data_IF_723511499182
#
_entry.id   IF_723511499182
#
_cell.length_a   1.000
_cell.length_b   1.000
_cell.length_c   1.000
_cell.angle_alpha   90.00
_cell.angle_beta   90.00
_cell.angle_gamma   90.00
#
_symmetry.space_group_name_H-M   'P 1'
#
loop_
_entity.id
_entity.type
_entity.pdbx_description
1 polymer ?
#
# COMPACT_ATOMS: atom_id res chain seq x y z
N UNK A 1 -21.51 -27.76 -15.69
CA UNK A 1 -22.68 -28.85 -16.08
C UNK A 1 -23.30 -28.71 -17.10
N UNK A 2 -23.27 -27.26 -17.64
CA UNK A 2 -24.16 -27.11 -18.87
C UNK A 2 -22.82 -27.09 -19.84
N UNK A 3 -21.76 -26.61 -19.68
CA UNK A 3 -20.26 -26.98 -20.84
C UNK A 3 -20.00 -28.15 -20.68
N UNK A 4 -20.46 -28.95 -20.06
CA UNK A 4 -19.85 -30.26 -19.87
C UNK A 4 -18.04 -30.84 -19.98
N UNK A 5 -17.98 -29.87 -19.35
CA UNK A 5 -16.66 -29.65 -18.80
C UNK A 5 -16.86 -30.16 -17.04
N UNK A 6 -15.66 -31.11 -16.46
CA UNK A 6 -15.93 -31.05 -14.79
C UNK A 6 -15.23 -29.86 -14.04
N UNK A 7 -15.58 -29.18 -13.72
CA UNK A 7 -16.09 -27.49 -13.24
C UNK A 7 -14.38 -27.79 -12.32
N UNK A 8 -13.55 -29.39 -11.40
CA UNK A 8 -12.85 -29.04 -10.60
C UNK A 8 -11.57 -28.49 -10.96
N UNK A 9 -11.30 -28.60 -12.28
CA UNK A 9 -9.79 -28.70 -13.44
C UNK A 9 -9.69 -27.27 -13.77
N UNK A 10 -10.94 -26.36 -14.26
CA UNK A 10 -10.49 -24.68 -14.80
C UNK A 10 -11.35 -23.97 -14.59
N UNK A 11 -10.44 -23.22 -13.65
CA UNK A 11 -11.34 -21.97 -13.54
C UNK A 11 -11.43 -21.05 -14.56
N UNK A 12 -11.47 -20.95 -15.65
CA UNK A 12 -11.47 -20.41 -17.12
C UNK A 12 -12.50 -21.70 -18.16
N UNK A 13 -13.16 -20.29 -18.34
CA UNK A 13 -14.12 -20.50 -19.64
C UNK A 13 -14.03 -19.34 -20.65
N UNK A 14 -13.84 -19.98 -22.48
CA UNK A 14 -13.68 -18.80 -23.40
C UNK A 14 -14.92 -18.24 -23.46
N UNK A 15 -14.89 -17.38 -24.54
CA UNK A 15 -16.04 -16.98 -24.75
C UNK A 15 -16.81 -17.46 -25.29
N UNK A 16 -16.44 -18.05 -26.50
CA UNK A 16 -16.83 -19.28 -27.49
C UNK A 16 -17.78 -20.77 -26.65
N UNK A 17 -17.37 -20.79 -25.54
CA UNK A 17 -17.81 -21.83 -24.68
C UNK A 17 -18.90 -21.21 -24.18
N UNK A 18 -18.86 -20.01 -23.71
CA UNK A 18 -19.88 -19.37 -22.67
C UNK A 18 -21.13 -18.75 -24.00
N UNK A 19 -20.46 -18.53 -24.93
CA UNK A 19 -22.11 -18.29 -25.83
C UNK A 19 -22.36 -19.64 -26.72
N UNK A 20 -22.03 -20.77 -26.65
CA UNK A 20 -22.60 -22.00 -26.65
C UNK A 20 -23.68 -22.22 -25.79
N UNK A 21 -23.15 -22.33 -24.34
CA UNK A 21 -23.82 -22.11 -23.21
C UNK A 21 -25.08 -21.02 -23.24
N UNK A 22 -25.24 -19.73 -23.64
CA UNK A 22 -26.10 -19.10 -23.73
C UNK A 22 -26.89 -18.67 -24.55
N UNK A 23 -27.01 -19.52 -26.04
CA UNK A 23 -27.73 -19.92 -26.80
C UNK A 23 -28.40 -21.14 -26.91
N UNK A 24 -27.66 -22.41 -25.75
CA UNK A 24 -28.41 -23.25 -24.84
C UNK A 24 -29.75 -22.55 -24.51
N UNK A 25 -29.91 -21.40 -23.34
CA UNK A 25 -29.97 -21.24 -22.65
C UNK A 25 -31.51 -20.21 -22.94
N UNK A 26 -31.11 -19.73 -24.24
CA UNK A 26 -32.17 -18.82 -24.51
C UNK A 26 -33.28 -20.04 -25.34
N UNK A 27 -32.74 -21.09 -25.56
CA UNK A 27 -33.47 -22.09 -26.23
C UNK A 27 -34.11 -23.22 -25.52
N UNK A 28 -33.92 -23.09 -23.93
CA UNK A 28 -34.64 -24.07 -23.09
C UNK A 28 -35.21 -23.29 -22.05
N UNK A 29 -36.73 -23.77 -21.69
CA UNK A 29 -37.44 -23.12 -20.60
C UNK A 29 -36.64 -23.46 -19.16
N UNK A 30 -36.95 -22.49 -18.45
CA UNK A 30 -36.57 -22.92 -17.14
C UNK A 30 -36.74 -24.32 -16.30
N UNK A 31 -38.30 -24.86 -16.48
CA UNK A 31 -38.85 -26.35 -16.82
C UNK A 31 -37.66 -27.35 -16.54
N UNK A 32 -37.59 -27.20 -18.25
CA UNK A 32 -36.54 -28.16 -18.71
C UNK A 32 -35.35 -28.39 -17.88
N UNK A 33 -34.84 -27.09 -17.84
CA UNK A 33 -33.25 -26.63 -16.73
C UNK A 33 -33.45 -27.41 -15.24
N UNK A 34 -34.77 -27.47 -14.93
CA UNK A 34 -35.02 -28.31 -13.34
C UNK A 34 -34.76 -29.85 -13.38
N UNK A 35 -35.58 -30.16 -14.55
CA UNK A 35 -36.20 -31.13 -15.02
C UNK A 35 -34.52 -32.28 -15.37
N UNK A 36 -34.41 -31.91 -16.35
CA UNK A 36 -32.80 -32.53 -17.40
C UNK A 36 -31.39 -32.20 -16.36
N UNK A 37 -31.30 -31.17 -16.10
CA UNK A 37 -30.28 -30.69 -15.36
C UNK A 37 -29.96 -30.52 -13.49
N UNK A 38 -31.14 -30.99 -13.05
CA UNK A 38 -31.54 -31.11 -11.48
C UNK A 38 -30.86 -29.14 -11.36
N UNK A 39 -31.44 -28.63 -11.68
CA UNK A 39 -31.24 -26.80 -10.91
C UNK A 39 -32.16 -26.43 -10.51
N UNK A 40 -32.25 -26.01 -9.12
CA UNK A 40 -32.79 -25.66 -8.17
C UNK A 40 -33.89 -24.69 -8.94
N UNK A 41 -35.01 -24.93 -8.95
CA UNK A 41 -36.47 -24.08 -9.11
C UNK A 41 -36.56 -22.67 -9.80
N UNK A 42 -35.72 -22.59 -7.93
CA UNK A 42 -35.59 -21.10 -7.92
C UNK A 42 -34.55 -20.37 -8.33
N UNK A 43 -33.71 -21.10 -9.10
CA UNK A 43 -32.33 -20.70 -9.68
C UNK A 43 -32.71 -21.03 -11.31
N UNK A 44 -33.08 -21.77 -11.83
CA UNK A 44 -33.04 -22.06 -12.98
C UNK A 44 -33.62 -20.53 -14.02
N UNK A 45 -34.98 -19.81 -13.62
CA UNK A 45 -35.74 -18.65 -14.23
C UNK A 45 -34.27 -17.80 -14.35
N UNK A 46 -33.44 -17.88 -13.53
CA UNK A 46 -32.25 -16.57 -13.21
C UNK A 46 -31.18 -16.47 -13.80
N UNK A 47 -30.74 -17.67 -14.39
CA UNK A 47 -29.90 -18.03 -15.38
C UNK A 47 -29.89 -17.73 -16.66
N UNK A 48 -30.86 -17.45 -17.01
CA UNK A 48 -30.93 -16.80 -18.53
C UNK A 48 -30.76 -14.84 -18.34
N UNK A 49 -31.19 -13.83 -17.14
CA UNK A 49 -30.73 -12.72 -17.08
C UNK A 49 -29.29 -12.72 -16.58
N UNK A 50 -28.87 -13.65 -15.93
CA UNK A 50 -27.66 -13.52 -15.93
C UNK A 50 -26.81 -13.87 -16.76
N UNK A 51 -26.97 -14.46 -17.53
CA UNK A 51 -25.90 -14.98 -18.88
C UNK A 51 -26.31 -13.85 -20.12
N UNK A 52 -27.36 -13.22 -19.93
CA UNK A 52 -27.23 -12.02 -20.54
C UNK A 52 -26.50 -10.50 -20.09
N UNK A 53 -26.23 -10.24 -18.64
CA UNK A 53 -25.44 -9.31 -18.42
C UNK A 53 -23.81 -9.82 -18.65
N UNK A 54 -23.79 -11.34 -18.40
CA UNK A 54 -22.32 -11.74 -18.60
C UNK A 54 -22.02 -11.54 -20.22
N UNK A 55 -22.89 -12.05 -21.07
CA UNK A 55 -23.04 -11.67 -22.43
C UNK A 55 -22.35 -10.12 -22.94
N UNK A 56 -23.22 -8.82 -22.50
CA UNK A 56 -22.98 -8.13 -22.43
C UNK A 56 -21.63 -7.32 -22.01
N UNK A 57 -21.08 -7.83 -20.57
CA UNK A 57 -20.13 -7.50 -20.40
C UNK A 57 -18.77 -7.84 -20.81
N UNK A 58 -18.77 -8.88 -21.79
CA UNK A 58 -18.11 -9.77 -22.78
C UNK A 58 -17.93 -8.53 -24.29
N UNK A 59 -19.70 -8.45 -24.81
CA UNK A 59 -19.25 -7.43 -25.98
C UNK A 59 -18.63 -6.35 -25.54
N UNK A 60 -18.65 -5.67 -24.40
CA UNK A 60 -18.63 -4.15 -23.95
C UNK A 60 -17.28 -4.23 -23.79
N UNK A 61 -16.19 -5.04 -23.11
CA UNK A 61 -14.89 -5.03 -22.92
C UNK A 61 -14.15 -5.75 -23.81
N UNK A 62 -14.46 -6.99 -24.94
CA UNK A 62 -14.31 -7.71 -25.96
C UNK A 62 -12.59 -8.69 -25.12
N UNK A 63 -13.29 -8.49 -24.01
CA UNK A 63 -12.17 -10.00 -23.54
C UNK A 63 -12.72 -11.64 -23.75
N UNK A 64 -12.14 -12.47 -23.49
CA UNK A 64 -11.98 -13.56 -24.59
C UNK A 64 -12.38 -14.95 -23.29
N UNK A 65 -12.21 -14.71 -22.25
CA UNK A 65 -12.15 -15.33 -21.15
C UNK A 65 -12.72 -14.70 -19.84
N UNK A 66 -13.17 -15.63 -19.39
CA UNK A 66 -14.18 -15.53 -17.98
C UNK A 66 -13.44 -16.43 -16.52
N UNK A 67 -12.84 -16.12 -15.80
CA UNK A 67 -11.85 -16.14 -14.89
C UNK A 67 -13.25 -16.83 -13.90
N UNK A 68 -13.93 -18.02 -12.97
CA UNK A 68 -14.71 -18.16 -12.22
C UNK A 68 -13.73 -18.85 -11.01
N UNK A 69 -14.00 -17.77 -9.85
CA UNK A 69 -13.31 -18.19 -8.58
C UNK A 69 -13.82 -19.11 -8.13
N UNK A 70 -13.76 -20.12 -7.62
CA UNK A 70 -14.23 -21.43 -6.78
C UNK A 70 -15.08 -20.66 -5.22
N UNK A 71 -14.62 -19.28 -4.75
CA UNK A 71 -15.00 -19.05 -3.79
C UNK A 71 -16.57 -18.36 -3.64
N UNK A 72 -17.39 -18.79 -2.10
CA UNK A 72 -18.68 -18.15 -2.15
C UNK A 72 -18.32 -17.08 -1.31
N UNK A 73 -19.42 -16.02 -1.05
CA UNK A 73 -19.41 -15.17 -0.15
C UNK A 73 -19.07 -15.30 1.65
N UNK A 74 -19.78 -16.78 2.11
CA UNK A 74 -19.33 -17.17 3.21
C UNK A 74 -17.60 -17.61 3.01
N UNK A 75 -17.36 -18.36 2.28
CA UNK A 75 -15.72 -18.21 1.85
C UNK A 75 -15.22 -17.28 2.51
N UNK A 76 -14.90 -15.76 1.75
CA UNK A 76 -14.54 -14.41 1.81
C UNK A 76 -15.00 -14.59 3.33
N UNK A 77 -16.17 -14.40 3.87
CA UNK A 77 -16.22 -14.07 5.24
C UNK A 77 -15.43 -15.01 6.14
N UNK A 78 -15.43 -16.49 6.00
CA UNK A 78 -14.93 -17.34 6.50
C UNK A 78 -13.32 -16.37 7.05
N UNK A 79 -12.58 -16.75 5.76
CA UNK A 79 -11.27 -16.70 5.64
C UNK A 79 -10.94 -15.09 6.47
N UNK A 80 -11.94 -13.92 6.33
CA UNK A 80 -11.75 -12.67 6.79
C UNK A 80 -11.38 -12.86 8.43
N UNK A 81 -12.65 -13.97 8.97
CA UNK A 81 -12.49 -14.00 10.55
C UNK A 81 -11.21 -14.50 10.47
N UNK A 82 -11.13 -15.64 9.73
CA UNK A 82 -9.58 -15.97 10.08
C UNK A 82 -8.20 -15.26 10.63
N UNK A 83 -7.98 -14.72 9.07
CA UNK A 83 -7.00 -13.60 9.53
C UNK A 83 -6.93 -12.96 10.29
N UNK A 84 -8.56 -12.13 10.69
CA UNK A 84 -8.41 -11.25 11.83
C UNK A 84 -7.86 -11.71 13.80
N UNK A 85 -8.70 -13.19 13.46
CA UNK A 85 -8.95 -13.85 14.71
C UNK A 85 -7.83 -14.89 15.19
N UNK A 86 -6.89 -15.75 14.23
CA UNK A 86 -6.16 -16.84 13.90
C UNK A 86 -5.23 -16.72 13.41
N UNK A 87 -4.18 -15.53 13.19
CA UNK A 87 -3.20 -15.08 12.03
C UNK A 87 -3.09 -16.02 11.47
N UNK A 88 -3.90 -16.24 10.48
CA UNK A 88 -4.22 -16.69 9.39
C UNK A 88 -3.13 -15.97 8.10
N UNK A 89 -2.31 -16.52 7.78
CA UNK A 89 -1.96 -15.27 6.51
C UNK A 89 -2.62 -15.67 5.02
N UNK A 90 -2.80 -14.69 4.55
CA UNK A 90 -3.25 -14.67 3.95
C UNK A 90 -1.87 -14.79 2.09
N UNK A 91 -1.66 -15.07 0.95
CA UNK A 91 -1.81 -14.99 0.11
C UNK A 91 -1.09 -13.53 -0.27
N UNK A 92 -2.34 -12.69 -0.24
CA UNK A 92 -2.88 -11.35 -0.51
C UNK A 92 -2.80 -10.13 0.34
N UNK A 93 -2.44 -8.84 0.46
CA UNK A 93 -2.86 -8.36 1.60
C UNK A 93 -4.47 -7.56 0.77
N UNK A 94 -5.16 -7.70 1.69
CA UNK A 94 -6.04 -7.18 1.36
C UNK A 94 -6.63 -5.71 1.55
N UNK A 95 -5.86 -4.81 1.92
CA UNK A 95 -5.42 -3.51 2.14
C UNK A 95 -4.68 -2.74 1.07
N UNK A 96 -3.66 -3.77 0.14
CA UNK A 96 -3.44 -3.51 -0.90
C UNK A 96 -4.47 -2.82 -1.98
N UNK A 97 -5.49 -3.61 -2.19
CA UNK A 97 -6.84 -3.64 -2.71
C UNK A 97 -7.52 -2.60 -2.37
N UNK A 98 -7.15 -1.58 -1.62
CA UNK A 98 -8.08 -0.41 -0.79
C UNK A 98 -6.85 0.79 -1.60
N UNK A 99 -5.64 -0.03 -0.96
CA UNK A 99 -4.76 1.36 -1.68
C UNK A 99 -4.65 1.93 -3.56
N UNK A 100 -4.96 0.61 -4.42
CA UNK A 100 -5.00 0.36 -5.09
C UNK A 100 -6.02 1.02 -6.33
N UNK A 101 -7.59 0.85 -5.37
CA UNK A 101 -8.64 1.35 -5.47
C UNK A 101 -8.59 2.96 -5.41
N UNK A 102 -7.93 3.53 -4.36
CA UNK A 102 -7.75 4.62 -4.03
C UNK A 102 -7.20 5.55 -5.24
N UNK A 103 -5.94 4.98 -5.98
CA UNK A 103 -4.91 5.03 -7.05
C UNK A 103 -5.42 5.36 -8.27
N UNK A 104 -6.60 4.29 -8.54
CA UNK A 104 -7.37 4.67 -9.55
C UNK A 104 -8.15 5.39 -9.73
N UNK A 105 -8.96 5.92 -8.19
CA UNK A 105 -9.76 6.84 -8.57
C UNK A 105 -9.27 8.27 -8.73
N UNK A 106 -7.65 8.36 -7.88
CA UNK A 106 -6.83 9.23 -8.07
C UNK A 106 -6.39 9.81 -9.76
N UNK A 107 -6.04 8.61 -10.31
CA UNK A 107 -5.61 8.31 -11.58
C UNK A 107 -6.98 9.19 -12.53
N UNK A 108 -8.36 8.45 -12.11
CA UNK A 108 -10.05 8.75 -13.24
C UNK A 108 -10.05 10.08 -12.84
N UNK A 109 -9.78 10.95 -11.46
CA UNK A 109 -9.67 12.60 -11.36
C UNK A 109 -8.31 13.35 -11.59
N UNK A 110 -7.39 12.76 -12.51
CA UNK A 110 -6.29 13.50 -13.20
C UNK A 110 -5.65 13.85 -12.36
N UNK A 111 -5.23 13.60 -11.02
CA UNK A 111 -4.12 13.87 -10.09
C UNK A 111 -3.31 14.16 -10.16
N UNK A 112 -1.73 14.61 -9.58
CA UNK A 112 -0.70 14.73 -10.01
C UNK A 112 -0.01 13.83 -9.21
N UNK A 113 0.13 12.64 -10.31
CA UNK A 113 0.82 11.01 -9.62
C UNK A 113 2.09 11.46 -8.68
N UNK A 114 3.00 12.16 -8.94
CA UNK A 114 4.24 12.22 -8.35
C UNK A 114 4.29 12.79 -7.56
N UNK A 115 3.50 14.30 -6.77
CA UNK A 115 3.07 14.79 -5.80
C UNK A 115 2.43 13.93 -4.94
N UNK A 116 1.59 13.29 -5.23
CA UNK A 116 0.67 12.40 -4.63
C UNK A 116 1.82 11.52 -3.79
N UNK A 117 2.44 10.51 -4.45
CA UNK A 117 3.52 9.76 -3.99
C UNK A 117 4.52 10.81 -3.19
N UNK A 118 5.07 11.46 -3.51
CA UNK A 118 5.49 11.74 -2.13
C UNK A 118 4.94 12.63 -1.05
N UNK A 119 3.57 13.36 -1.10
CA UNK A 119 2.90 13.63 -0.04
C UNK A 119 2.60 12.17 0.83
N UNK A 120 2.20 11.18 0.09
CA UNK A 120 1.98 9.87 0.76
C UNK A 120 3.33 9.75 1.54
N UNK A 121 4.75 9.39 0.43
CA UNK A 121 5.45 8.92 1.38
C UNK A 121 5.81 9.03 2.92
N UNK A 122 5.71 11.03 2.54
CA UNK A 122 6.17 11.70 3.95
C UNK A 122 5.09 11.84 4.66
N UNK A 123 3.75 11.60 4.77
CA UNK A 123 2.74 11.46 5.44
C UNK A 123 2.82 10.02 6.35
N UNK A 124 3.16 9.02 5.88
CA UNK A 124 3.70 7.58 6.22
C UNK A 124 4.79 7.19 7.47
N UNK A 125 6.20 8.40 6.40
CA UNK A 125 7.01 8.45 7.38
C UNK A 125 7.12 9.55 8.78
N UNK A 126 6.13 10.59 9.12
CA UNK A 126 5.91 11.79 10.02
C UNK A 126 4.90 10.76 10.64
N UNK A 127 4.03 9.74 10.54
CA UNK A 127 3.24 8.62 11.01
C UNK A 127 4.41 7.82 12.07
N UNK A 128 5.00 7.32 10.90
CA UNK A 128 5.64 6.03 11.08
C UNK A 128 6.75 6.40 12.73
N UNK A 129 6.97 7.87 12.46
CA UNK A 129 7.90 8.54 13.60
C UNK A 129 7.10 8.78 14.84
N UNK A 130 5.88 9.17 14.73
CA UNK A 130 5.25 9.60 15.94
C UNK A 130 4.24 8.84 16.49
N UNK A 131 3.75 7.55 15.90
CA UNK A 131 2.90 7.14 16.00
C UNK A 131 2.65 6.14 17.50
N UNK A 132 3.93 6.18 18.21
CA UNK A 132 4.16 5.72 19.65
C UNK A 132 3.72 6.52 20.42
N UNK A 133 3.73 8.08 20.19
CA UNK A 133 3.88 9.04 21.29
C UNK A 133 1.80 9.38 20.93
N UNK A 134 1.54 9.45 19.66
CA UNK A 134 0.23 9.47 19.29
C UNK A 134 -1.22 9.08 19.49
N UNK A 135 -0.50 7.58 19.90
CA UNK A 135 -1.63 6.84 20.30
C UNK A 135 -2.70 6.26 18.92
N UNK A 136 -2.26 6.71 17.86
CA UNK A 136 -2.64 6.02 16.67
C UNK A 136 -2.63 4.47 16.40
N UNK A 137 -3.16 4.23 15.44
CA UNK A 137 -3.51 2.61 15.00
C UNK A 137 -2.57 2.24 13.76
N UNK A 138 -2.41 0.93 13.66
CA UNK A 138 -2.01 0.51 12.30
C UNK A 138 -3.06 0.81 11.19
N UNK A 139 -4.42 0.92 11.69
CA UNK A 139 -6.01 1.43 11.01
C UNK A 139 -5.50 2.82 10.27
N UNK A 140 -5.28 3.38 11.43
CA UNK A 140 -5.38 4.66 11.08
C UNK A 140 -3.79 5.47 9.99
N UNK A 141 -3.20 4.59 9.54
CA UNK A 141 -2.02 4.57 9.06
C UNK A 141 -2.69 3.89 8.02
N UNK A 142 -3.53 3.38 7.68
CA UNK A 142 -3.86 2.81 6.37
C UNK A 142 -4.88 4.19 5.84
N UNK A 143 -5.65 4.52 6.45
CA UNK A 143 -6.52 5.55 6.51
C UNK A 143 -6.08 7.16 6.51
N UNK A 144 -4.71 7.50 6.73
CA UNK A 144 -3.80 8.40 6.42
C UNK A 144 -3.48 8.17 4.86
N UNK A 145 -3.05 6.89 4.46
CA UNK A 145 -2.45 6.67 3.38
C UNK A 145 -3.73 6.73 2.65
N UNK A 146 -4.68 6.41 2.80
CA UNK A 146 -5.95 6.89 1.64
C UNK A 146 -6.56 8.31 1.46
N UNK A 147 -5.95 9.00 2.32
CA UNK A 147 -6.31 10.19 3.00
C UNK A 147 -5.32 10.97 2.02
N UNK A 148 -3.82 10.65 1.96
CA UNK A 148 -2.69 11.35 1.16
C UNK A 148 -3.18 10.65 -0.35
N UNK A 149 -3.38 9.64 -0.72
CA UNK A 149 -4.02 9.27 -2.22
C UNK A 149 -5.13 10.17 -2.91
N UNK A 150 -6.07 10.52 -2.26
CA UNK A 150 -6.95 11.11 -2.42
C UNK A 150 -7.69 12.47 -2.15
N UNK A 151 -6.08 13.43 -1.70
CA UNK A 151 -6.37 14.53 -1.07
C UNK A 151 -6.20 16.19 -2.05
N UNK A 152 -5.96 15.52 -3.53
CA UNK A 152 -6.36 16.33 -4.84
C UNK A 152 -7.24 15.83 -5.64
N UNK A 153 -8.02 15.02 -5.35
CA UNK A 153 -9.10 14.66 -6.64
C UNK A 153 -10.30 15.81 -7.03
N UNK A 154 -10.78 16.50 -5.87
CA UNK A 154 -11.39 17.95 -5.92
C UNK A 154 -10.88 18.53 -6.78
N UNK A 155 -9.80 19.17 -7.03
CA UNK A 155 -9.25 19.89 -8.10
C UNK A 155 -9.92 19.52 -9.33
N UNK A 156 -9.85 18.34 -9.86
CA UNK A 156 -10.86 18.17 -11.16
C UNK A 156 -11.90 18.75 -11.33
N UNK A 157 -12.89 19.35 -9.71
CA UNK A 157 -14.27 19.70 -10.32
C UNK A 157 -13.76 21.67 -9.99
N UNK A 158 -13.42 21.64 -8.82
CA UNK A 158 -12.95 23.29 -8.45
C UNK A 158 -11.10 23.72 -8.46
N UNK A 159 -10.55 24.26 -9.26
CA UNK A 159 -9.07 24.43 -8.80
C UNK A 159 -9.24 25.29 -7.24
N UNK A 160 -9.67 26.10 -6.89
CA UNK A 160 -10.59 26.73 -5.93
C UNK A 160 -11.42 26.48 -4.64
N UNK A 161 -10.93 25.98 -3.24
CA UNK A 161 -11.93 25.25 -2.43
C UNK A 161 -12.06 23.66 -3.04
N UNK A 162 -11.27 23.58 -3.18
CA UNK A 162 -11.35 21.81 -3.76
C UNK A 162 -11.37 20.85 -2.80
N UNK A 163 -11.27 21.14 -1.67
CA UNK A 163 -11.76 20.33 -0.65
C UNK A 163 -12.98 19.94 0.12
N UNK A 164 -13.57 20.81 -0.07
CA UNK A 164 -15.43 20.52 -0.17
C UNK A 164 -15.79 19.83 -1.41
N UNK A 165 -15.41 20.01 -2.52
CA UNK A 165 -15.61 19.32 -3.50
C UNK A 165 -14.96 17.59 -3.44
N UNK A 166 -13.64 17.33 -2.95
CA UNK A 166 -13.16 16.36 -2.65
C UNK A 166 -13.58 15.73 -1.39
N UNK A 167 -14.07 16.11 -0.65
CA UNK A 167 -14.87 15.68 0.61
C UNK A 167 -16.31 15.12 -0.05
N UNK A 168 -16.67 15.50 -0.77
CA UNK A 168 -18.36 14.96 -1.59
C UNK A 168 -17.67 13.39 -2.28
N UNK A 169 -16.66 13.80 -3.40
CA UNK A 169 -16.49 12.90 -3.92
C UNK A 169 -15.93 11.70 -3.15
N UNK A 170 -15.39 11.68 -2.16
CA UNK A 170 -15.14 10.78 -1.34
C UNK A 170 -16.28 9.98 -0.76
N UNK A 171 -16.71 10.81 -0.44
CA UNK A 171 -18.41 10.52 0.93
C UNK A 171 -19.54 9.33 -0.15
N UNK A 172 -19.28 10.17 -1.36
CA UNK A 172 -20.77 9.35 -2.65
C UNK A 172 -19.56 8.31 -3.42
N UNK A 173 -18.27 8.24 -3.06
CA UNK A 173 -17.37 6.75 -3.63
C UNK A 173 -17.67 5.73 -2.91
N UNK A 174 -17.53 4.27 -3.06
CA UNK A 174 -17.58 3.11 -2.82
C UNK A 174 -16.14 2.22 -3.01
N UNK A 175 -15.51 2.92 -1.65
CA UNK A 175 -14.26 2.61 -1.17
C UNK A 175 -14.31 0.87 -0.93
N UNK A 176 -14.36 -0.30 -1.16
CA UNK A 176 -14.56 -1.18 -0.84
C UNK A 176 -13.07 -1.89 0.09
N UNK A 177 -13.46 -2.14 1.40
CA UNK A 177 -12.16 -2.32 2.21
C UNK A 177 -12.46 -1.24 3.57
N UNK A 178 -13.17 -0.21 3.74
CA UNK A 178 -13.40 0.65 4.10
C UNK A 178 -14.91 0.83 4.91
N UNK A 179 -15.23 0.90 6.19
CA UNK A 179 -16.73 1.20 6.60
C UNK A 179 -17.00 2.71 6.34
N UNK A 180 -18.37 3.06 6.62
CA UNK A 180 -19.27 4.02 6.87
C UNK A 180 -18.51 5.13 7.15
N UNK A 181 -18.03 4.52 8.77
CA UNK A 181 -17.14 5.55 9.60
C UNK A 181 -15.79 5.68 9.06
N UNK A 182 -15.15 4.72 8.92
CA UNK A 182 -13.44 5.22 8.24
C UNK A 182 -13.83 6.12 6.65
N UNK A 183 -14.55 5.52 5.91
CA UNK A 183 -15.00 6.70 4.84
C UNK A 183 -15.24 7.90 5.09
N UNK A 184 -16.26 8.43 6.17
CA UNK A 184 -16.03 9.72 6.74
C UNK A 184 -14.52 10.02 7.40
N UNK A 185 -13.84 9.74 8.24
CA UNK A 185 -12.53 10.06 8.59
C UNK A 185 -11.60 10.34 7.04
N UNK A 186 -11.85 9.63 6.64
CA UNK A 186 -10.93 9.85 5.38
C UNK A 186 -11.56 11.42 4.57
N UNK A 187 -12.78 11.18 4.37
CA UNK A 187 -13.36 12.43 3.69
C UNK A 187 -12.83 13.90 4.71
N UNK A 188 -13.13 13.84 5.89
CA UNK A 188 -13.05 14.74 6.86
C UNK A 188 -11.30 15.30 6.83
N UNK A 189 -10.32 14.04 6.81
CA UNK A 189 -9.11 14.87 6.87
C UNK A 189 -8.87 15.12 5.68
N UNK A 190 -9.40 14.80 4.01
CA UNK A 190 -9.27 15.29 3.06
C UNK A 190 -9.99 16.71 3.13
N UNK A 191 -10.67 16.97 3.23
CA UNK A 191 -11.73 18.01 3.67
C UNK A 191 -11.04 19.69 4.51
N UNK A 192 -10.04 19.26 5.68
CA UNK A 192 -9.67 19.54 6.52
C UNK A 192 -8.10 20.31 6.44
N UNK A 193 -7.80 19.33 6.05
CA UNK A 193 -5.77 19.58 5.77
C UNK A 193 -5.68 20.81 5.53
N UNK A 194 -6.24 21.43 4.26
CA UNK A 194 -6.08 22.71 3.75
C UNK A 194 -6.51 23.94 4.73
N UNK A 195 -7.50 23.96 5.77
CA UNK A 195 -7.74 24.98 6.48
C UNK A 195 -6.56 25.15 7.32
N UNK A 196 -6.57 26.98 7.58
CA UNK A 196 -5.91 27.47 8.82
C UNK A 196 -6.26 26.77 9.89
N UNK A 197 -7.35 26.92 10.47
CA UNK A 197 -8.43 26.22 11.73
C UNK A 197 -9.44 25.99 11.36
N UNK A 198 -8.99 24.61 11.67
CA UNK A 198 -9.94 23.33 11.15
C UNK A 198 -10.60 22.88 12.20
N UNK A 199 -10.85 23.86 13.45
CA UNK A 199 -11.49 23.52 14.60
C UNK A 199 -12.82 24.08 14.78
N UNK A 200 -12.81 25.41 13.80
CA UNK A 200 -13.86 26.70 14.07
C UNK A 200 -15.10 26.25 14.18
N UNK A 201 -15.66 24.97 12.90
CA UNK A 201 -16.71 24.75 12.54
C UNK A 201 -17.22 23.01 12.48
N UNK A 202 -16.32 22.54 12.12
CA UNK A 202 -16.77 21.31 11.45
C UNK A 202 -16.17 19.91 12.68
N UNK A 203 -14.64 20.13 12.76
CA UNK A 203 -14.52 19.17 14.23
C UNK A 203 -15.62 19.10 15.04
N UNK A 204 -16.16 20.05 15.67
CA UNK A 204 -17.08 19.99 16.79
C UNK A 204 -18.30 19.53 16.25
N UNK A 205 -18.49 19.51 15.28
CA UNK A 205 -20.30 18.67 14.58
C UNK A 205 -19.39 17.18 14.77
N UNK A 206 -18.44 16.98 14.74
CA UNK A 206 -18.11 15.14 15.29
C UNK A 206 -18.71 14.78 16.49
N UNK A 207 -19.96 13.90 16.56
CA UNK A 207 -20.43 13.21 17.76
C UNK A 207 -18.99 12.73 18.77
N UNK A 208 -18.36 11.48 17.71
CA UNK A 208 -17.38 10.64 18.70
C UNK A 208 -16.25 10.95 18.77
N UNK A 209 -16.05 10.85 19.74
CA UNK A 209 -14.47 11.83 20.22
C UNK A 209 -13.20 11.01 19.70
N UNK A 210 -13.71 9.64 19.73
CA UNK A 210 -12.70 8.68 18.65
C UNK A 210 -12.00 8.98 17.78
N UNK A 211 -13.27 9.44 16.98
CA UNK A 211 -13.53 9.98 15.58
C UNK A 211 -12.80 11.37 15.43
N UNK A 212 -13.20 11.96 16.41
CA UNK A 212 -12.51 13.21 16.43
C UNK A 212 -11.20 13.51 16.49
N UNK A 213 -10.43 12.67 17.57
CA UNK A 213 -9.21 12.32 17.70
C UNK A 213 -8.29 12.02 16.57
N UNK A 214 -8.59 10.65 16.18
CA UNK A 214 -8.36 10.40 14.64
C UNK A 214 -8.30 11.24 13.71
N UNK A 215 -9.13 11.87 13.07
CA UNK A 215 -9.47 13.10 12.36
C UNK A 215 -8.80 14.21 12.03
N UNK A 216 -8.31 14.50 13.58
CA UNK A 216 -7.38 15.88 13.96
C UNK A 216 -6.25 15.41 13.71
N UNK A 217 -5.64 13.95 14.23
CA UNK A 217 -4.19 13.83 14.38
C UNK A 217 -3.83 13.12 12.67
N UNK A 218 -4.36 12.66 12.16
CA UNK A 218 -4.49 12.35 10.60
C UNK A 218 -4.34 13.48 9.45
N UNK A 219 -5.43 14.71 9.79
CA UNK A 219 -5.06 16.09 9.48
C UNK A 219 -4.01 16.85 9.45
N UNK A 220 -3.34 16.93 10.57
CA UNK A 220 -2.35 17.73 11.22
C UNK A 220 -1.08 17.14 10.15
N UNK A 221 -0.72 15.61 10.62
CA UNK A 221 -0.14 14.98 9.89
C UNK A 221 0.13 15.46 7.76
N UNK A 222 -0.94 14.94 7.52
CA UNK A 222 -1.28 15.04 6.07
C UNK A 222 -1.13 16.50 5.85
N UNK A 223 -1.37 17.55 6.59
CA UNK A 223 -1.28 19.45 6.40
C UNK A 223 0.37 19.38 6.62
N UNK A 224 1.14 19.11 7.35
CA UNK A 224 2.40 19.19 7.43
C UNK A 224 3.46 18.45 5.75
N UNK A 225 2.87 17.20 5.87
CA UNK A 225 3.49 16.69 4.41
C UNK A 225 3.22 17.12 2.99
N UNK A 226 1.87 17.69 3.05
CA UNK A 226 2.09 18.50 1.88
C UNK A 226 2.93 19.62 2.32
N UNK A 227 2.96 20.24 2.65
CA UNK A 227 3.55 21.43 2.57
C UNK A 227 4.96 21.32 2.07
N UNK A 228 5.64 19.91 2.99
CA UNK A 228 6.93 19.67 1.95
C UNK A 228 6.96 19.42 0.61
N UNK A 229 6.20 19.33 0.01
CA UNK A 229 5.98 19.53 -1.46
C UNK A 229 4.86 20.63 -2.28
N UNK A 230 4.58 21.42 -1.26
CA UNK A 230 3.80 22.77 -1.83
C UNK A 230 3.70 23.34 -3.21
N UNK A 231 5.22 22.97 -3.93
CA UNK A 231 5.49 23.93 -5.22
C UNK A 231 5.21 22.56 -6.09
N UNK A 232 5.01 21.44 -5.77
CA UNK A 232 4.55 20.15 -7.03
C UNK A 232 5.89 19.87 -7.68
N UNK A 233 6.99 20.29 -7.33
CA UNK A 233 7.99 19.91 -8.03
C UNK A 233 9.14 18.64 -7.46
N UNK A 234 8.28 17.68 -6.66
CA UNK A 234 9.17 16.90 -5.55
C UNK A 234 10.85 17.12 -5.78
N UNK A 235 11.27 18.02 -4.75
CA UNK A 235 12.61 18.35 -4.86
C UNK A 235 12.94 17.76 -3.94
N UNK A 236 12.27 17.12 -2.65
CA UNK A 236 13.39 16.40 -1.90
C UNK A 236 13.92 14.61 -2.65
N UNK A 237 14.81 14.33 -2.01
CA UNK A 237 15.35 13.14 -3.00
C UNK A 237 15.51 12.61 -1.86
N UNK A 238 16.02 12.55 0.01
CA UNK A 238 15.59 11.42 0.73
C UNK A 238 15.23 12.59 1.89
N UNK A 239 14.28 12.15 2.77
CA UNK A 239 13.70 12.01 4.25
C UNK A 239 14.69 11.25 5.10
N UNK A 240 14.68 12.01 6.65
CA UNK A 240 15.29 11.16 7.62
C UNK A 240 14.38 11.50 8.70
N UNK A 241 13.95 11.10 10.03
CA UNK A 241 13.02 11.28 11.08
C UNK A 241 13.89 11.10 11.89
N UNK A 242 13.72 11.87 13.46
CA UNK A 242 13.84 11.18 14.54
C UNK A 242 13.41 12.12 15.35
N UNK A 243 12.87 11.49 16.46
CA UNK A 243 11.55 12.34 17.79
C UNK A 243 12.41 12.52 18.67
N UNK A 244 12.28 13.45 19.06
CA UNK A 244 13.13 13.77 20.72
C UNK A 244 11.84 13.47 21.92
N UNK A 245 11.66 14.67 22.91
CA UNK A 245 10.46 14.61 24.15
C UNK A 245 9.73 15.47 23.35
N UNK A 246 10.73 16.65 23.00
CA UNK A 246 9.87 17.79 22.42
C UNK A 246 9.58 18.76 20.71
N UNK A 247 10.38 17.27 20.10
CA UNK A 247 10.82 17.93 18.80
C UNK A 247 10.64 16.56 18.07
N UNK A 248 10.09 17.11 16.55
CA UNK A 248 10.19 16.05 15.07
C UNK A 248 11.57 16.61 14.82
N UNK A 249 12.54 16.36 14.40
CA UNK A 249 13.50 16.75 13.34
C UNK A 249 13.34 16.21 12.28
N UNK A 250 12.89 16.58 11.25
CA UNK A 250 12.76 15.95 9.93
C UNK A 250 13.90 16.83 8.80
N UNK A 251 15.24 16.17 8.68
CA UNK A 251 16.13 15.89 8.13
C UNK A 251 16.22 16.06 6.22
N UNK A 252 15.43 16.97 5.28
CA UNK A 252 15.87 16.46 3.91
C UNK A 252 16.88 17.10 3.08
N UNK A 253 17.10 16.07 2.34
CA UNK A 253 18.43 16.14 1.22
C UNK A 253 17.65 17.06 0.14
N UNK A 254 17.49 17.60 -0.57
CA UNK A 254 16.98 18.38 -1.95
C UNK A 254 17.88 18.80 -3.08
N UNK A 255 17.46 18.66 -3.85
CA UNK A 255 17.86 18.84 -5.22
C UNK A 255 17.91 20.57 -5.71
N UNK A 256 16.48 21.30 -5.29
CA UNK A 256 16.66 22.77 -5.26
C UNK A 256 16.57 23.54 -3.86
N UNK A 257 16.70 24.65 -4.10
CA UNK A 257 16.08 25.44 -2.84
C UNK A 257 14.73 25.17 -2.33
N UNK A 258 14.17 24.87 -0.96
CA UNK A 258 13.03 24.64 -0.57
C UNK A 258 12.46 25.76 0.08
N UNK A 259 12.89 27.12 -0.18
CA UNK A 259 12.33 28.26 0.36
C UNK A 259 11.04 28.17 0.52
N UNK A 260 10.13 27.85 -0.35
CA UNK A 260 8.95 28.32 -0.86
C UNK A 260 8.29 26.90 0.29
N UNK A 261 8.61 25.75 0.35
CA UNK A 261 8.40 24.01 1.29
C UNK A 261 8.55 24.66 2.66
N UNK A 262 9.69 25.43 2.76
CA UNK A 262 10.33 25.41 4.00
C UNK A 262 9.36 27.37 4.79
N UNK A 263 8.91 27.92 4.17
CA UNK A 263 8.13 28.65 4.26
C UNK A 263 6.31 28.30 4.74
N UNK A 264 6.45 26.98 3.77
CA UNK A 264 5.03 26.84 4.10
C UNK A 264 4.68 25.98 5.13
N UNK A 265 5.72 24.71 5.36
CA UNK A 265 6.30 23.89 6.53
C UNK A 265 6.49 25.15 8.02
N UNK A 266 6.49 26.13 8.16
CA UNK A 266 6.44 26.85 9.53
C UNK A 266 5.30 27.18 9.24
N UNK A 267 4.25 27.53 8.38
CA UNK A 267 3.02 27.98 8.25
C UNK A 267 2.49 27.45 8.65
N UNK A 268 2.30 26.06 8.51
CA UNK A 268 1.43 24.61 8.63
C UNK A 268 2.03 23.98 10.15
N UNK A 269 3.17 23.95 11.01
CA UNK A 269 3.43 23.25 11.93
C UNK A 269 2.86 23.57 13.03
N UNK A 270 2.28 24.32 13.28
CA UNK A 270 1.53 24.92 14.79
C UNK A 270 0.51 23.86 14.99
N UNK A 271 -0.62 23.03 13.72
CA UNK A 271 -1.48 22.73 14.14
C UNK A 271 -0.88 21.56 14.64
N UNK A 272 0.41 20.66 14.03
CA UNK A 272 0.59 19.69 14.60
C UNK A 272 1.09 19.87 15.90
N UNK A 273 2.14 20.47 16.15
CA UNK A 273 2.22 21.06 17.34
C UNK A 273 1.65 20.64 18.70
N UNK A 274 0.01 21.95 18.54
CA UNK A 274 -1.07 21.57 18.74
C UNK A 274 -1.45 20.36 19.25
N UNK A 275 -1.94 19.37 18.38
CA UNK A 275 -2.56 18.47 18.62
C UNK A 275 -1.60 17.01 18.57
N UNK A 276 -0.31 16.90 18.64
CA UNK A 276 0.80 15.74 18.51
C UNK A 276 1.22 16.11 19.85
N UNK A 277 2.09 17.36 20.57
CA UNK A 277 2.65 17.77 21.40
C UNK A 277 3.82 17.87 21.02
N UNK A 278 4.68 17.81 20.28
CA UNK A 278 5.47 18.06 19.95
C UNK A 278 6.08 19.03 18.77
N UNK A 279 7.11 19.67 18.77
CA UNK A 279 7.38 20.69 17.82
C UNK A 279 8.13 19.76 16.67
N UNK A 280 7.25 19.94 15.08
CA UNK A 280 7.90 19.56 13.97
C UNK A 280 9.22 20.75 13.41
N UNK A 281 10.48 20.50 13.20
CA UNK A 281 11.64 21.27 12.88
C UNK A 281 12.31 20.23 11.26
N UNK A 282 12.10 21.25 10.58
CA UNK A 282 12.74 20.81 9.06
C UNK A 282 13.84 21.40 8.95
N UNK A 283 14.43 20.53 8.82
CA UNK A 283 16.15 20.86 7.92
C UNK A 283 16.29 20.39 6.62
N UNK A 284 16.83 21.37 6.13
CA UNK A 284 17.04 20.83 4.43
C UNK A 284 18.73 21.32 4.19
N UNK A 285 18.84 20.21 3.93
CA UNK A 285 20.77 20.31 2.70
C UNK A 285 20.39 19.90 1.36
N UNK A 286 21.77 20.78 0.95
CA UNK A 286 21.18 20.36 -0.41
C UNK A 286 22.31 19.37 -0.83
N UNK A 287 21.96 18.98 -1.80
CA UNK A 287 22.44 17.54 -2.48
C UNK A 287 23.99 17.89 -2.75
N UNK A 288 23.83 19.13 -3.37
CA UNK A 288 25.32 19.22 -3.60
C UNK A 288 26.48 19.47 -2.61
N UNK A 289 25.97 20.08 -1.14
CA UNK A 289 26.96 20.34 -0.29
C UNK A 289 27.47 19.49 0.10
N UNK A 290 26.64 18.03 0.11
CA UNK A 290 27.29 16.43 0.66
C UNK A 290 28.35 16.38 -0.34
N UNK A 291 27.94 16.80 -1.12
CA UNK A 291 29.21 16.05 -2.66
C UNK A 291 30.36 16.52 -2.09
N UNK A 292 30.40 17.69 -1.78
CA UNK A 292 31.33 19.07 -1.53
C UNK A 292 32.24 18.32 -0.22
N UNK A 293 31.43 17.63 1.16
CA UNK A 293 32.08 17.52 2.48
C UNK A 293 32.61 16.00 2.28
N UNK A 294 31.89 15.18 1.67
CA UNK A 294 32.45 13.88 1.01
C UNK A 294 33.97 14.17 0.57
N UNK A 295 33.61 14.89 -0.26
CA UNK A 295 35.35 15.29 -1.00
C UNK A 295 36.31 15.43 -0.04
N UNK A 296 35.95 16.54 0.95
CA UNK A 296 36.57 17.22 1.53
C UNK A 296 37.40 15.75 2.73
N UNK A 297 36.24 15.47 3.39
CA UNK A 297 36.61 14.37 4.18
C UNK A 297 37.80 13.20 3.45
N UNK A 298 37.68 12.94 2.05
CA UNK A 298 38.44 11.71 1.67
C UNK A 298 39.99 12.46 1.35
N UNK A 299 39.73 13.79 1.38
CA UNK A 299 41.38 14.60 0.75
C UNK A 299 41.83 14.58 2.17
N UNK A 300 41.28 14.88 3.56
CA UNK A 300 41.65 14.61 4.75
C UNK A 300 42.16 13.60 5.50
N UNK A 301 41.59 12.33 4.91
CA UNK A 301 41.88 11.18 5.26
C UNK A 301 43.11 10.39 4.27
N UNK A 302 43.18 11.03 3.37
CA UNK A 302 44.43 10.68 2.40
C UNK A 302 45.88 11.57 2.59
N UNK A 303 45.51 12.69 3.23
CA UNK A 303 46.56 13.37 3.87
C UNK A 303 47.23 12.79 5.50
N UNK A 304 46.39 12.27 6.18
CA UNK A 304 46.85 11.43 7.40
C UNK A 304 47.58 10.21 6.66
N UNK A 305 47.27 9.54 5.85
CA UNK A 305 48.41 8.20 5.77
C UNK A 305 49.39 8.27 5.15
N UNK A 306 49.49 9.51 4.38
CA UNK A 306 51.18 9.44 3.68
C UNK A 306 52.28 9.82 4.45
N UNK A 307 51.58 10.67 6.37
CA UNK A 307 52.58 10.66 7.27
C UNK A 307 53.02 9.86 7.78
N UNK A 308 51.96 8.53 7.78
CA UNK A 308 52.64 7.71 8.65
C UNK A 308 53.70 6.29 7.75
N UNK A 309 53.55 6.76 6.37
CA UNK A 309 54.35 5.73 5.51
C UNK A 309 55.47 5.74 5.32
N UNK A 310 56.10 7.25 6.11
CA UNK A 310 57.23 7.69 5.75
C UNK A 310 58.21 7.42 7.27
N UNK A 311 57.81 6.77 8.35
CA UNK A 311 58.08 6.56 9.45
C UNK A 311 58.68 5.00 9.63
N UNK A 312 58.13 3.86 8.92
CA UNK A 312 58.03 2.11 8.89
C UNK A 312 58.93 2.05 7.60
N UNK A 313 59.24 2.90 6.94
CA UNK A 313 60.61 1.93 5.99
C UNK A 313 61.91 1.98 6.66
N UNK A 314 62.64 1.73 7.70
CA UNK A 314 63.85 1.85 8.01
C UNK A 314 63.84 0.86 8.93
N UNK A 315 62.90 -0.06 9.53
CA UNK A 315 63.46 -0.99 10.31
C UNK A 315 62.45 -2.48 9.95
N UNK A 316 62.37 -2.90 8.36
CA UNK A 316 62.19 -3.77 7.25
C UNK A 316 63.41 -4.46 6.84
N UNK A 317 64.38 -4.92 6.63
CA UNK A 317 65.40 -5.16 5.68
C UNK A 317 66.29 -5.94 6.52
N UNK A 318 65.65 -7.31 7.19
CA UNK A 318 66.20 -8.51 7.75
C UNK A 318 64.83 -8.96 8.07
N UNK A 319 64.31 -9.82 7.45
CA UNK A 319 63.58 -11.34 7.41
C UNK A 319 62.84 -11.47 5.92
N UNK A 320 63.99 -11.76 4.97
CA UNK A 320 63.18 -12.87 4.08
C UNK A 320 63.53 -14.18 4.02
N UNK A 321 62.90 -15.08 4.17
CA UNK A 321 63.07 -16.49 3.80
C UNK A 321 62.23 -17.31 4.19
N UNK A 322 61.69 -18.48 3.87
CA UNK A 322 60.61 -19.43 4.26
C UNK A 322 59.19 -18.78 4.85
N UNK A 323 58.19 -19.02 3.90
CA UNK A 323 57.16 -19.88 3.97
C UNK A 323 55.94 -19.88 2.28
N UNK A 324 56.79 -20.36 1.28
CA UNK A 324 55.87 -20.83 0.32
C UNK A 324 55.71 -22.48 0.44
N UNK A 325 54.47 -22.47 0.90
CA UNK A 325 53.27 -23.88 0.62
C UNK A 325 52.44 -24.38 1.11
N UNK A 326 51.42 -23.85 0.87
CA UNK A 326 50.16 -24.64 1.86
C UNK A 326 49.06 -23.83 1.86
N UNK A 327 48.26 -23.56 0.78
CA UNK A 327 46.97 -23.22 0.67
C UNK A 327 46.74 -23.50 -0.88
N UNK A 328 46.54 -24.96 -1.51
CA UNK A 328 46.25 -25.68 -2.43
C UNK A 328 45.48 -26.77 -1.95
N UNK A 329 44.38 -27.12 -1.64
CA UNK A 329 43.63 -28.37 -1.67
C UNK A 329 42.56 -27.75 -0.72
N UNK A 330 41.62 -27.56 -1.13
CA UNK A 330 39.48 -27.67 -0.78
C UNK A 330 38.79 -27.39 -1.53
N UNK A 331 39.14 -27.22 -2.84
CA UNK A 331 37.69 -27.28 -3.99
C UNK A 331 37.83 -28.42 -4.42
N UNK A 332 36.62 -29.91 -3.77
CA UNK A 332 36.43 -30.70 -4.49
C UNK A 332 35.92 -31.68 -3.74
N UNK A 333 34.70 -31.52 -3.58
CA UNK A 333 34.12 -32.82 -2.92
C UNK A 333 32.83 -32.53 -2.48
N UNK A 334 31.39 -32.11 -3.41
CA UNK A 334 29.83 -32.76 -3.24
C UNK A 334 29.37 -32.81 -4.51
N UNK A 335 29.81 -34.50 -5.13
CA UNK A 335 28.75 -34.47 -5.92
C UNK A 335 27.58 -35.50 -5.55
N UNK A 336 26.21 -35.31 -5.98
CA UNK A 336 25.25 -36.05 -6.40
C UNK A 336 24.59 -37.23 -4.59
N UNK A 337 23.30 -36.37 -3.94
CA UNK A 337 22.60 -38.28 -4.08
C UNK A 337 21.26 -38.15 -4.91
N UNK A 338 20.81 -39.09 -5.46
CA UNK A 338 20.05 -38.97 -6.21
C UNK A 338 18.32 -39.73 -5.00
N UNK A 339 17.15 -39.50 -5.73
CA UNK A 339 15.72 -39.28 -4.44
C UNK A 339 15.56 -40.43 -4.58
N UNK A 340 14.99 -40.80 -3.25
CA UNK A 340 14.42 -42.27 -2.64
C UNK A 340 12.91 -42.24 -3.16
N UNK A 341 12.97 -43.62 -3.77
CA UNK A 341 11.18 -43.87 -4.40
C UNK A 341 10.27 -44.24 -2.48
N UNK A 342 9.11 -43.64 -3.07
CA UNK A 342 7.89 -44.76 -2.38
C UNK A 342 8.17 -45.91 -2.12
N UNK A 343 7.68 -46.36 -0.77
CA UNK A 343 7.01 -47.51 -0.30
C UNK A 343 5.82 -47.47 0.99
N UNK A 344 4.54 -47.51 0.36
CA UNK A 344 3.25 -48.70 0.04
C UNK A 344 3.28 -49.42 1.71
N UNK A 345 1.90 -49.07 1.77
CA UNK A 345 1.11 -50.06 2.59
C UNK A 345 0.81 -50.19 3.57
N UNK A 346 0.46 -50.08 4.71
CA UNK A 346 -0.77 -50.95 5.35
C UNK A 346 -2.35 -50.58 5.72
N UNK A 347 -3.10 -50.55 5.30
CA UNK A 347 -4.49 -51.55 5.62
C UNK A 347 -5.12 -51.66 6.80
N UNK A 348 -6.51 -50.53 6.97
CA UNK A 348 -7.32 -51.20 7.29
C UNK A 348 -7.33 -51.90 8.82
N UNK A 349 -8.18 -51.43 9.40
CA UNK A 349 -9.55 -52.73 10.59
C UNK A 349 -10.40 -51.62 11.24
N UNK A 350 -11.78 -52.31 11.07
CA UNK A 350 -13.02 -52.34 10.86
C UNK A 350 -13.42 -52.36 13.19
N UNK A 351 -13.89 -51.86 13.53
CA UNK A 351 -14.98 -52.18 14.50
C UNK A 351 -16.00 -50.66 14.91
N UNK A 352 -16.72 -50.58 14.82
CA UNK A 352 -18.37 -51.11 15.00
C UNK A 352 -18.99 -50.59 16.52
N UNK A 353 -20.00 -50.28 16.68
CA UNK A 353 -20.61 -49.97 17.84
C UNK A 353 -20.07 -49.42 18.92
N UNK A 354 -21.14 -48.12 19.35
CA UNK A 354 -22.71 -47.96 20.01
C UNK A 354 -23.27 -46.85 19.46
#
# INVERSE_FOLDING_TARGET
>A
MLSGKDINDTCIIDRTEFLKVYEYLLKTRPSDLTLARKIPTNVAPLLLPAALIIKNMLDYTGVDKIYLPHGSLSDGIIINYCYHHQNYKLNYDPDMDLINTARNIAKRYKCDKKHIEMVENLALEIFDATHKMSGLTVRDRLLLQVSAILHEVGKFVHATGHNDAAYNLIEYTDLIGLNKDELDIVALVVKLYPKENPYENELYKIQSSSKKVSVSKLTSILRLADAMDSSHRQKIVKTTLSTSSDELHISCVAKESMAFEEWSFEHRSALFEEIIGIKPVLRVRREQEMAVKNVKNTKDNKGSKDTKKKQTTKAAKATKVTKTAKVVKATKAVKTTKPVKATKTVKAEKSVKK
#
